data_IF_188126583046
#
_entry.id   IF_188126583046
#
_cell.length_a   1.000
_cell.length_b   1.000
_cell.length_c   1.000
_cell.angle_alpha   90.00
_cell.angle_beta   90.00
_cell.angle_gamma   90.00
#
_symmetry.space_group_name_H-M   'P 1'
#
loop_
_entity.id
_entity.type
_entity.pdbx_description
1 polymer ?
#
# COMPACT_ATOMS: atom_id res chain seq x y z
N UNK A 1 -19.91 -6.52 4.55
CA UNK A 1 -19.00 -5.56 6.19
C UNK A 1 -19.69 -4.45 6.49
N UNK A 2 -20.69 -4.95 7.01
CA UNK A 2 -21.68 -3.67 7.08
C UNK A 2 -21.66 -3.59 8.93
N UNK A 3 -20.46 -3.93 9.46
CA UNK A 3 -20.08 -3.86 11.34
C UNK A 3 -19.34 -2.82 11.30
N UNK A 4 -18.49 -1.68 10.32
CA UNK A 4 -18.13 -1.21 10.48
C UNK A 4 -19.19 0.37 10.29
N UNK A 5 -20.15 0.27 9.79
CA UNK A 5 -21.28 1.47 9.49
C UNK A 5 -21.52 2.12 10.74
N UNK A 6 -22.03 3.48 10.80
CA UNK A 6 -22.49 4.10 11.83
C UNK A 6 -23.64 3.62 12.22
N UNK A 7 -24.47 3.15 11.70
CA UNK A 7 -25.82 2.33 12.25
C UNK A 7 -25.85 0.51 12.36
N UNK A 8 -24.49 0.28 12.70
CA UNK A 8 -24.12 -0.69 12.81
C UNK A 8 -24.61 -1.08 14.84
N UNK A 9 -25.28 -2.29 14.87
CA UNK A 9 -25.29 -2.49 16.54
C UNK A 9 -24.44 -2.77 17.39
N UNK A 10 -23.36 -3.25 16.16
CA UNK A 10 -22.04 -4.01 17.11
C UNK A 10 -20.96 -2.75 18.00
N UNK A 11 -21.04 -3.51 19.41
CA UNK A 11 -20.55 -2.59 20.36
C UNK A 11 -18.97 -2.58 20.29
N UNK A 12 -18.30 -3.85 19.51
CA UNK A 12 -16.92 -3.95 19.82
C UNK A 12 -16.78 -4.89 18.60
N UNK A 13 -15.83 -4.27 17.73
CA UNK A 13 -15.28 -5.45 16.21
C UNK A 13 -13.72 -5.26 16.38
N UNK A 14 -13.05 -6.38 16.58
CA UNK A 14 -11.96 -7.27 16.39
C UNK A 14 -11.21 -7.70 15.00
N UNK A 15 -10.49 -6.54 14.38
CA UNK A 15 -10.07 -6.35 12.80
C UNK A 15 -8.76 -7.26 12.96
N UNK A 16 -8.52 -8.41 12.61
CA UNK A 16 -7.07 -9.19 12.11
C UNK A 16 -6.78 -8.42 10.81
N UNK A 17 -5.82 -7.79 10.44
CA UNK A 17 -5.27 -7.65 9.19
C UNK A 17 -3.49 -7.71 8.55
N UNK A 18 -3.13 -7.70 7.40
CA UNK A 18 -1.90 -8.33 7.09
C UNK A 18 -0.96 -7.01 7.49
N UNK A 19 0.40 -7.47 7.44
CA UNK A 19 1.04 -6.47 7.80
C UNK A 19 1.53 -5.25 7.44
N UNK A 20 0.64 -4.66 5.90
CA UNK A 20 1.05 -3.85 5.19
C UNK A 20 -0.38 -2.67 5.20
N UNK A 21 -1.35 -3.35 5.93
CA UNK A 21 -2.44 -2.12 5.39
C UNK A 21 -2.06 -1.03 6.38
N UNK A 22 -1.91 0.20 6.15
CA UNK A 22 -2.22 1.65 6.81
C UNK A 22 -0.38 1.68 6.54
N UNK A 23 0.23 1.32 6.42
CA UNK A 23 1.89 2.03 5.47
C UNK A 23 2.20 2.42 4.35
N UNK A 24 1.24 3.23 3.93
CA UNK A 24 1.33 4.15 2.62
C UNK A 24 3.09 3.98 2.04
N UNK A 25 3.49 3.94 0.78
CA UNK A 25 4.57 4.71 0.05
C UNK A 25 4.00 6.06 -0.15
N UNK A 26 4.93 6.60 -0.77
CA UNK A 26 4.95 7.98 -1.53
C UNK A 26 4.28 7.53 -3.02
N UNK A 27 3.39 8.79 -3.51
CA UNK A 27 2.47 8.42 -4.85
C UNK A 27 2.98 8.41 -5.74
N UNK A 28 4.42 8.80 -5.84
CA UNK A 28 5.06 8.43 -7.21
C UNK A 28 6.38 7.69 -7.14
N UNK A 29 6.01 6.82 -6.13
CA UNK A 29 7.11 5.09 -6.01
C UNK A 29 7.05 4.89 -7.17
N UNK A 30 7.88 4.51 -7.67
CA UNK A 30 7.74 3.20 -8.94
C UNK A 30 7.77 2.03 -8.27
N UNK A 31 7.00 1.50 -9.12
CA UNK A 31 6.68 -0.02 -8.73
C UNK A 31 6.51 -0.78 -10.16
N UNK A 32 7.37 -2.05 -9.99
CA UNK A 32 7.55 -2.79 -11.18
C UNK A 32 6.00 -3.49 -11.64
N UNK A 33 5.48 -3.63 -13.16
CA UNK A 33 4.88 -4.48 -13.54
C UNK A 33 5.46 -5.23 -15.35
N UNK A 34 4.69 -6.06 -15.12
CA UNK A 34 5.27 -7.20 -16.03
C UNK A 34 5.51 -6.05 -17.71
N UNK A 35 4.76 -5.51 -17.74
CA UNK A 35 4.45 -4.38 -18.47
C UNK A 35 5.44 -3.08 -18.54
N UNK A 36 6.22 -3.07 -17.42
CA UNK A 36 7.06 -2.34 -17.54
C UNK A 36 7.04 -1.15 -15.80
N UNK A 37 6.71 0.12 -15.80
CA UNK A 37 6.82 0.35 -14.72
C UNK A 37 5.14 1.44 -14.27
N UNK A 38 5.12 1.26 -13.38
CA UNK A 38 4.08 2.55 -12.77
C UNK A 38 4.05 2.72 -11.39
N UNK A 39 3.58 3.98 -11.52
CA UNK A 39 3.60 4.72 -9.81
C UNK A 39 2.64 4.13 -8.77
N UNK A 40 3.15 4.13 -7.46
CA UNK A 40 2.30 3.74 -6.18
C UNK A 40 1.27 4.33 -6.68
N UNK A 41 0.75 5.52 -7.07
CA UNK A 41 -0.98 5.73 -7.07
C UNK A 41 -1.27 6.10 -8.55
N UNK A 42 -0.68 5.41 -9.62
CA UNK A 42 -1.20 5.08 -10.36
C UNK A 42 -1.94 3.64 -10.61
N UNK A 43 -1.70 2.95 -9.50
CA UNK A 43 -2.44 1.31 -9.23
C UNK A 43 -3.87 1.03 -9.48
N UNK A 44 -4.09 0.17 -10.01
CA UNK A 44 -5.53 0.10 -10.15
C UNK A 44 -6.06 -1.78 -9.10
N UNK A 45 -7.00 -1.91 -8.69
CA UNK A 45 -7.23 -3.00 -8.84
C UNK A 45 -7.03 -3.75 -9.65
N UNK A 46 -6.70 -5.57 -10.31
CA UNK A 46 -6.66 -6.27 -10.93
C UNK A 46 -5.38 -5.86 -11.96
N UNK A 47 -4.29 -5.04 -11.54
CA UNK A 47 -2.88 -4.60 -12.02
C UNK A 47 -2.28 -5.73 -11.38
N UNK A 48 -1.14 -6.26 -12.16
CA UNK A 48 -0.32 -7.38 -12.29
C UNK A 48 1.29 -6.64 -11.60
N UNK A 49 1.31 -7.49 -10.46
CA UNK A 49 2.44 -6.66 -9.87
C UNK A 49 3.58 -7.88 -9.97
N UNK A 50 4.70 -8.19 -9.21
CA UNK A 50 5.52 -9.24 -8.59
C UNK A 50 5.53 -9.35 -6.65
N UNK A 51 5.35 -10.70 -6.97
CA UNK A 51 5.33 -11.37 -5.17
C UNK A 51 6.73 -11.10 -4.85
N UNK A 52 6.92 -11.59 -3.69
CA UNK A 52 8.34 -11.43 -2.95
C UNK A 52 9.40 -12.87 -3.99
N UNK A 53 8.84 -13.68 -3.85
CA UNK A 53 9.71 -14.59 -5.00
C UNK A 53 9.67 -14.14 -6.62
N UNK A 54 9.08 -13.16 -6.96
CA UNK A 54 9.04 -12.96 -8.37
C UNK A 54 8.31 -13.29 -9.17
N UNK A 55 6.87 -13.76 -8.83
CA UNK A 55 5.69 -14.06 -9.72
C UNK A 55 4.65 -13.37 -9.91
N UNK A 56 3.97 -13.24 -10.93
CA UNK A 56 3.12 -12.48 -11.06
C UNK A 56 1.68 -12.43 -10.16
N UNK A 57 1.69 -11.76 -9.36
CA UNK A 57 0.26 -11.00 -8.17
C UNK A 57 -0.20 -9.64 -8.76
N UNK A 58 -1.51 -10.36 -8.25
CA UNK A 58 -2.53 -8.93 -8.46
C UNK A 58 -3.02 -8.09 -7.19
N UNK A 59 -3.26 -6.90 -7.22
CA UNK A 59 -3.56 -5.71 -7.22
C UNK A 59 -5.10 -6.34 -6.25
N UNK A 60 -5.22 -6.17 -5.31
CA UNK A 60 -6.60 -6.62 -4.87
C UNK A 60 -7.57 -5.22 -4.38
N UNK A 61 -6.94 -4.46 -4.12
CA UNK A 61 -7.84 -2.93 -3.60
C UNK A 61 -6.08 -1.94 -3.31
N UNK A 62 -6.91 -1.22 -3.09
CA UNK A 62 -6.62 0.47 -3.15
C UNK A 62 -7.30 1.22 -2.47
N UNK A 63 -6.34 1.93 -1.40
CA UNK A 63 -6.86 2.92 -0.90
C UNK A 63 -7.04 4.72 -1.40
N UNK A 64 -7.20 4.60 -0.45
CA UNK A 64 -7.67 6.98 -0.99
C UNK A 64 -6.19 6.96 -0.60
N UNK A 65 -6.16 8.53 -1.65
CA UNK A 65 -4.44 9.00 -1.14
C UNK A 65 -4.59 9.48 0.13
N UNK A 66 -3.55 9.47 1.24
CA UNK A 66 -3.00 9.45 2.35
C UNK A 66 -2.42 10.98 2.39
N UNK A 67 -2.76 12.15 2.98
CA UNK A 67 -2.70 13.29 2.75
C UNK A 67 -2.09 13.40 4.39
N UNK A 68 -1.14 14.72 4.61
CA UNK A 68 -0.42 15.35 5.68
C UNK A 68 0.03 14.14 6.81
N UNK A 69 0.70 12.69 6.39
CA UNK A 69 1.11 12.01 6.95
C UNK A 69 2.81 12.51 7.04
N UNK A 70 3.26 12.09 8.57
CA UNK A 70 5.24 11.83 8.33
C UNK A 70 5.34 10.67 7.25
N UNK A 71 6.10 11.72 6.21
CA UNK A 71 6.94 10.53 5.51
C UNK A 71 8.67 10.89 5.40
N UNK A 72 9.39 10.17 5.60
CA UNK A 72 10.22 9.65 5.68
C UNK A 72 11.41 9.19 4.30
N UNK A 73 12.01 9.75 3.98
CA UNK A 73 13.32 9.27 2.60
C UNK A 73 14.03 8.34 2.89
N UNK A 74 14.33 6.73 2.74
CA UNK A 74 14.88 5.79 2.80
C UNK A 74 15.94 6.08 1.97
N UNK A 75 17.43 6.32 1.92
CA UNK A 75 18.59 6.31 0.63
C UNK A 75 19.12 4.74 1.46
N UNK A 76 19.35 3.82 0.53
CA UNK A 76 19.85 2.63 0.68
C UNK A 76 21.15 2.78 0.43
N UNK A 77 22.17 1.85 0.65
CA UNK A 77 23.40 1.44 0.18
C UNK A 77 23.99 1.58 -1.35
N UNK A 78 22.95 0.82 -1.88
CA UNK A 78 22.93 0.87 -3.07
C UNK A 78 22.45 1.71 -4.14
N UNK A 79 22.41 3.36 -3.51
CA UNK A 79 21.84 4.32 -4.08
C UNK A 79 20.42 4.03 -4.31
N UNK A 80 19.30 3.74 -4.00
CA UNK A 80 17.79 3.31 -4.00
C UNK A 80 17.22 4.52 -3.39
N UNK A 81 16.29 4.76 -3.75
CA UNK A 81 15.13 6.26 -2.51
C UNK A 81 13.79 5.66 -2.68
N UNK A 82 13.50 5.22 -1.32
CA UNK A 82 12.18 5.20 -1.23
C UNK A 82 11.59 6.40 -0.07
N UNK A 83 10.62 6.72 -0.61
CA UNK A 83 9.65 7.63 0.38
C UNK A 83 8.10 6.86 1.12
N UNK A 84 8.19 6.93 2.27
CA UNK A 84 7.00 5.90 3.10
C UNK A 84 6.71 6.74 4.19
N UNK A 85 6.08 6.23 4.49
CA UNK A 85 5.02 6.68 6.25
C UNK A 85 5.95 6.28 7.50
N UNK A 86 5.88 7.31 8.11
CA UNK A 86 7.09 6.85 9.45
C UNK A 86 6.29 5.27 10.29
N UNK A 87 5.32 4.73 9.98
CA UNK A 87 4.82 3.45 10.49
C UNK A 87 5.31 2.64 9.42
N UNK A 88 6.32 2.85 8.50
CA UNK A 88 6.02 1.64 7.28
C UNK A 88 7.38 0.35 7.86
N UNK A 89 7.24 -0.53 7.69
CA UNK A 89 8.48 -1.46 8.03
C UNK A 89 8.32 -2.20 6.71
#
# INVERSE_FOLDING_TARGET
MDCLSPASPVRRVMLMKGVQVGRPLAVDTPIPTPDGWKTMGMLVVDDPLFDEGGRVCQVVGVSDVMTGHPCFELVLDDGQEVVCDAVHR
#
